data_IF_001383784750
#
_entry.id   IF_001383784750
#
_cell.length_a   1.000
_cell.length_b   1.000
_cell.length_c   1.000
_cell.angle_alpha   90.00
_cell.angle_beta   90.00
_cell.angle_gamma   90.00
#
_symmetry.space_group_name_H-M   'P 1'
#
loop_
_entity.id
_entity.type
_entity.pdbx_description
1 polymer ?
#
# COMPACT_ATOMS: atom_id res chain seq x y z
N UNK A 1 7.76 -29.60 4.20
CA UNK A 1 6.80 -28.67 3.89
C UNK A 1 6.29 -28.56 5.63
N UNK A 2 7.36 -28.26 6.30
CA UNK A 2 7.02 -28.16 7.95
C UNK A 2 6.07 -27.28 8.47
N UNK A 3 4.72 -27.74 9.03
CA UNK A 3 3.82 -27.01 9.60
C UNK A 3 3.96 -26.40 11.22
N UNK A 4 4.92 -25.45 10.78
CA UNK A 4 4.99 -24.85 12.12
C UNK A 4 3.60 -23.92 12.58
N UNK A 5 3.27 -23.59 13.54
CA UNK A 5 2.28 -22.58 14.24
C UNK A 5 1.93 -21.56 12.86
N UNK A 6 0.41 -21.78 12.65
CA UNK A 6 -0.44 -20.83 11.40
C UNK A 6 -0.35 -19.52 12.01
N UNK A 7 -0.09 -18.95 12.83
CA UNK A 7 -0.39 -17.56 13.39
C UNK A 7 0.85 -17.47 14.51
N UNK A 8 1.94 -16.80 14.17
CA UNK A 8 2.76 -16.59 15.53
C UNK A 8 2.53 -15.17 16.08
N UNK A 9 3.01 -15.00 17.31
CA UNK A 9 2.24 -13.01 17.44
C UNK A 9 3.62 -12.26 16.76
N UNK A 10 4.14 -12.67 16.03
CA UNK A 10 4.70 -11.59 15.28
C UNK A 10 4.20 -11.39 13.89
N UNK A 11 3.43 -12.60 13.63
CA UNK A 11 2.88 -12.05 11.86
C UNK A 11 1.54 -11.27 12.14
N UNK A 12 0.64 -11.66 13.45
CA UNK A 12 -0.17 -10.87 14.12
C UNK A 12 0.28 -9.28 14.23
N UNK A 13 1.11 -9.23 14.74
CA UNK A 13 1.98 -8.09 14.82
C UNK A 13 1.88 -7.20 13.06
N UNK A 14 2.36 -7.73 12.64
CA UNK A 14 2.67 -7.57 11.27
C UNK A 14 1.82 -7.33 10.18
N UNK A 15 0.72 -8.20 10.28
CA UNK A 15 -0.72 -8.37 9.85
C UNK A 15 -1.66 -7.28 10.19
N UNK A 16 -1.35 -6.65 11.61
CA UNK A 16 -1.82 -5.58 12.09
C UNK A 16 -1.65 -4.05 11.62
N UNK A 17 0.00 -4.31 11.16
CA UNK A 17 0.43 -2.94 11.05
C UNK A 17 0.25 -2.79 9.54
N UNK A 18 -0.15 -3.82 8.70
CA UNK A 18 -0.28 -3.81 7.28
C UNK A 18 -1.77 -3.37 7.15
N UNK A 19 -2.92 -3.70 8.16
CA UNK A 19 -4.29 -3.52 7.94
C UNK A 19 -4.15 -1.68 8.37
N UNK A 20 -3.50 -1.00 9.22
CA UNK A 20 -3.41 0.05 9.91
C UNK A 20 -2.92 1.07 8.38
N UNK A 21 -1.76 0.47 8.02
CA UNK A 21 -1.76 1.06 6.42
C UNK A 21 -2.69 1.32 5.68
N UNK A 22 -3.18 0.26 5.32
CA UNK A 22 -4.36 0.32 3.97
C UNK A 22 -5.38 0.70 4.57
N UNK A 23 -6.06 0.92 5.85
CA UNK A 23 -7.16 1.25 6.04
C UNK A 23 -6.85 3.15 6.03
N UNK A 24 -5.43 3.40 6.42
CA UNK A 24 -5.55 5.22 6.46
C UNK A 24 -6.33 6.08 5.22
N UNK A 25 -5.07 6.36 4.35
CA UNK A 25 -5.36 7.15 3.20
C UNK A 25 -6.41 6.19 2.15
N UNK A 26 -6.94 4.90 2.03
CA UNK A 26 -7.52 4.89 1.30
C UNK A 26 -8.76 4.67 1.20
N UNK A 27 -8.98 4.93 2.70
CA UNK A 27 -10.90 4.59 3.02
C UNK A 27 -10.98 6.16 2.62
N UNK A 28 -10.12 6.88 3.28
CA UNK A 28 -10.29 8.69 2.87
C UNK A 28 -10.56 9.18 1.31
N UNK A 29 -9.98 8.37 0.59
CA UNK A 29 -10.53 9.25 -0.95
C UNK A 29 -11.79 8.01 -1.53
N UNK A 30 -12.38 6.96 -0.91
CA UNK A 30 -13.05 6.25 -1.72
C UNK A 30 -14.26 6.70 -1.70
N UNK A 31 -15.16 7.78 -0.68
CA UNK A 31 -16.27 8.15 -1.36
C UNK A 31 -16.31 9.30 -2.47
N UNK A 32 -15.28 10.18 -2.16
CA UNK A 32 -15.08 11.23 -3.40
C UNK A 32 -14.68 10.43 -5.11
N UNK A 33 -13.90 8.81 -4.87
CA UNK A 33 -14.25 7.96 -5.96
C UNK A 33 -15.24 7.48 -6.54
N UNK A 34 -15.87 6.99 -5.41
CA UNK A 34 -17.19 6.22 -5.66
C UNK A 34 -18.30 7.20 -6.52
N UNK A 35 -18.38 8.72 -6.09
CA UNK A 35 -19.02 9.53 -5.94
C UNK A 35 -18.79 10.19 -8.06
N UNK A 36 -17.76 9.70 -8.46
CA UNK A 36 -17.51 10.14 -9.37
C UNK A 36 -17.54 9.03 -10.58
N UNK A 37 -16.98 7.98 -10.13
CA UNK A 37 -17.00 6.74 -10.96
C UNK A 37 -18.25 6.24 -11.03
N UNK A 38 -19.29 6.37 -10.01
CA UNK A 38 -20.32 5.44 -9.45
C UNK A 38 -20.16 4.05 -9.37
N UNK A 39 -21.03 3.17 -8.34
CA UNK A 39 -20.83 2.12 -7.50
C UNK A 39 -20.09 1.17 -8.35
N UNK A 40 -21.19 0.74 -9.73
CA UNK A 40 -20.74 -0.17 -10.37
C UNK A 40 -19.15 -0.51 -10.81
N UNK A 41 -18.63 0.70 -11.20
CA UNK A 41 -17.55 0.58 -11.88
C UNK A 41 -16.44 0.74 -10.86
N UNK A 42 -16.52 1.40 -9.50
CA UNK A 42 -15.78 1.76 -8.48
C UNK A 42 -15.50 0.30 -8.02
N UNK A 43 -16.94 -0.23 -7.82
CA UNK A 43 -16.83 -1.79 -7.01
C UNK A 43 -16.20 -2.88 -8.00
N UNK A 44 -16.14 -2.61 -8.80
CA UNK A 44 -15.22 -4.01 -10.26
C UNK A 44 -13.88 -3.23 -10.14
N UNK A 45 -13.46 -2.26 -10.19
CA UNK A 45 -12.92 -1.59 -9.76
C UNK A 45 -11.53 -2.06 -8.81
N UNK A 46 -12.07 -1.81 -7.62
CA UNK A 46 -11.72 -2.27 -6.45
C UNK A 46 -11.64 -4.14 -6.12
N UNK A 47 -12.20 -4.61 -6.79
CA UNK A 47 -12.27 -5.89 -6.85
C UNK A 47 -10.96 -6.47 -7.46
N UNK A 48 -10.12 -5.91 -8.68
CA UNK A 48 -9.88 -5.74 -9.82
C UNK A 48 -8.46 -5.31 -9.04
N UNK A 49 -8.51 -4.20 -8.39
CA UNK A 49 -7.40 -3.99 -7.82
C UNK A 49 -6.88 -4.46 -6.15
N UNK A 50 -7.98 -5.39 -5.67
CA UNK A 50 -7.79 -5.93 -4.88
C UNK A 50 -6.98 -7.76 -5.51
N UNK A 51 -7.51 -8.09 -5.83
CA UNK A 51 -7.11 -9.50 -6.49
C UNK A 51 -5.45 -9.13 -7.29
N UNK A 52 -5.55 -8.12 -8.02
CA UNK A 52 -4.12 -7.84 -8.46
C UNK A 52 -3.26 -7.91 -7.44
N UNK A 53 -3.37 -7.05 -6.07
CA UNK A 53 -2.64 -6.60 -4.93
C UNK A 53 -1.94 -7.70 -4.34
N UNK A 54 -3.14 -8.92 -4.26
CA UNK A 54 -3.06 -10.22 -3.52
C UNK A 54 -1.74 -10.96 -4.32
N UNK A 55 -2.31 -10.79 -5.43
CA UNK A 55 -1.70 -11.50 -6.81
C UNK A 55 0.11 -11.38 -6.60
N UNK A 56 0.43 -9.87 -6.49
CA UNK A 56 1.71 -9.33 -6.39
C UNK A 56 2.33 -9.71 -5.37
N UNK A 57 1.95 -9.53 -4.03
CA UNK A 57 1.85 -9.86 -2.84
C UNK A 57 2.52 -11.25 -2.38
N UNK A 58 1.89 -12.25 -3.29
CA UNK A 58 2.31 -14.22 -3.38
C UNK A 58 3.18 -13.86 -4.30
N UNK A 59 3.37 -13.38 -5.21
CA UNK A 59 4.47 -13.43 -6.41
C UNK A 59 5.73 -12.90 -5.04
N UNK A 60 5.67 -12.35 -4.67
CA UNK A 60 7.06 -10.88 -4.54
C UNK A 60 7.19 -12.15 -3.01
N UNK A 61 5.89 -12.94 -1.88
CA UNK A 61 7.01 -13.56 -1.20
C UNK A 61 7.71 -15.25 -1.57
N UNK A 62 6.96 -15.42 -2.86
CA UNK A 62 7.52 -16.22 -3.79
C UNK A 62 8.95 -16.40 -4.29
N UNK A 63 9.36 -15.05 -4.39
CA UNK A 63 10.68 -14.49 -5.26
C UNK A 63 11.66 -14.06 -4.27
N UNK A 64 10.91 -13.83 -2.74
CA UNK A 64 12.25 -13.61 -1.64
C UNK A 64 12.49 -15.34 -1.11
N UNK A 65 11.33 -16.06 -1.20
CA UNK A 65 11.85 -17.74 -0.75
C UNK A 65 13.24 -18.16 -1.54
N UNK A 66 12.94 -17.67 -3.07
CA UNK A 66 14.02 -18.27 -3.81
C UNK A 66 14.79 -17.11 -3.55
N UNK A 67 15.34 -16.07 -3.24
CA UNK A 67 16.17 -15.31 -2.91
C UNK A 67 17.65 -15.47 -1.59
N UNK A 68 18.26 -15.36 -2.50
CA UNK A 68 19.72 -15.60 -1.45
C UNK A 68 19.14 -14.70 -0.50
N UNK A 69 20.62 -14.83 1.20
CA UNK A 69 20.45 -13.93 2.11
C UNK A 69 20.66 -12.85 1.99
N UNK A 70 21.31 -12.35 0.94
CA UNK A 70 21.91 -10.97 0.62
C UNK A 70 20.77 -10.27 0.23
N UNK A 71 19.62 -10.31 -0.19
CA UNK A 71 18.56 -9.81 -0.85
C UNK A 71 17.87 -9.25 0.38
N UNK A 72 17.47 -8.46 1.24
CA UNK A 72 16.77 -7.73 2.20
C UNK A 72 16.15 -6.53 1.74
N UNK A 73 16.30 -6.11 0.76
CA UNK A 73 15.38 -4.70 0.26
C UNK A 73 14.66 -4.89 -1.17
N UNK A 74 13.70 -4.36 -0.88
CA UNK A 74 12.59 -4.56 -1.64
C UNK A 74 13.68 -3.85 -3.02
N UNK A 75 14.66 -2.85 -3.19
CA UNK A 75 15.38 -2.34 -4.20
C UNK A 75 15.81 -3.54 -4.92
N UNK A 76 16.76 -4.35 -3.91
CA UNK A 76 17.69 -5.11 -3.93
C UNK A 76 17.25 -6.82 -4.85
N UNK A 77 15.82 -6.47 -4.06
CA UNK A 77 14.97 -8.03 -4.83
C UNK A 77 14.47 -7.34 -6.21
N UNK A 78 14.43 -6.21 -6.74
CA UNK A 78 14.28 -5.82 -8.09
C UNK A 78 15.37 -6.10 -8.65
N UNK A 79 16.58 -5.69 -7.88
CA UNK A 79 17.95 -5.83 -9.08
C UNK A 79 18.34 -7.63 -9.11
N UNK A 80 18.03 -8.26 -8.51
CA UNK A 80 17.87 -9.60 -8.51
C UNK A 80 16.85 -10.15 -9.32
N UNK A 81 15.83 -9.74 -9.92
CA UNK A 81 14.56 -10.39 -10.57
C UNK A 81 14.96 -9.29 -11.80
N UNK A 82 15.22 -8.12 -12.02
CA UNK A 82 15.43 -7.80 -13.78
C UNK A 82 16.80 -6.44 -13.52
N UNK A 83 17.84 -7.19 -12.98
CA UNK A 83 19.13 -6.51 -13.17
C UNK A 83 18.97 -4.76 -12.67
N UNK A 84 19.70 -4.25 -13.07
CA UNK A 84 20.04 -2.56 -12.69
C UNK A 84 18.45 -1.98 -12.71
N UNK A 85 18.36 -2.21 -13.83
CA UNK A 85 16.79 -1.83 -14.16
C UNK A 85 15.70 -2.12 -13.48
N UNK A 86 15.50 -2.96 -12.60
CA UNK A 86 14.51 -3.69 -11.92
C UNK A 86 14.78 -2.82 -10.36
N UNK A 87 16.18 -2.46 -9.93
CA UNK A 87 16.89 -1.74 -9.05
C UNK A 87 16.24 -0.70 -9.04
N UNK A 88 16.37 0.53 -10.18
CA UNK A 88 15.77 1.87 -10.51
C UNK A 88 14.37 1.70 -10.15
N UNK A 89 13.50 1.52 -10.83
CA UNK A 89 12.18 1.32 -10.84
C UNK A 89 11.78 0.64 -9.60
N UNK A 90 12.22 0.31 -8.87
CA UNK A 90 11.72 -0.23 -7.11
C UNK A 90 12.47 0.54 -6.52
N UNK A 91 13.42 1.20 -6.71
CA UNK A 91 13.16 2.93 -6.02
C UNK A 91 13.20 4.30 -6.19
N UNK A 92 12.52 4.23 -7.16
CA UNK A 92 11.75 5.30 -7.83
C UNK A 92 10.26 5.45 -7.61
N UNK A 93 9.54 4.20 -7.63
CA UNK A 93 8.35 3.56 -7.25
C UNK A 93 8.13 3.68 -5.50
N UNK A 94 9.30 3.30 -5.46
CA UNK A 94 9.32 3.67 -3.47
C UNK A 94 9.01 4.93 -2.88
N UNK A 95 10.13 5.77 -3.39
CA UNK A 95 10.38 7.45 -3.01
C UNK A 95 9.35 7.49 -3.57
N UNK A 96 8.38 7.72 -4.74
CA UNK A 96 7.05 8.56 -4.89
C UNK A 96 6.47 8.15 -4.19
N UNK A 97 6.12 6.51 -3.65
CA UNK A 97 4.81 6.45 -2.50
C UNK A 97 5.40 7.08 -1.50
N UNK A 98 6.58 7.17 -0.31
CA UNK A 98 6.96 7.69 0.36
C UNK A 98 6.79 9.17 0.44
N UNK A 99 6.65 9.75 -0.78
CA UNK A 99 6.33 11.48 -0.75
C UNK A 99 5.08 11.35 -0.51
N UNK A 100 4.42 10.93 -1.50
CA UNK A 100 2.41 11.11 -1.99
C UNK A 100 2.26 10.64 -0.68
N UNK A 101 2.16 9.67 -0.21
CA UNK A 101 1.39 9.00 1.19
C UNK A 101 1.24 10.44 1.84
N UNK A 102 2.25 11.33 2.63
CA UNK A 102 2.15 12.27 3.47
C UNK A 102 1.48 13.31 2.51
N UNK A 103 1.58 13.45 1.55
CA UNK A 103 0.92 14.59 1.30
C UNK A 103 -0.39 14.59 0.70
N UNK A 104 -0.88 13.15 0.36
CA UNK A 104 -2.28 13.17 0.59
C UNK A 104 -2.63 13.12 1.90
N UNK A 105 -2.20 12.43 2.98
CA UNK A 105 -2.62 12.53 4.52
C UNK A 105 -2.63 13.85 4.58
N UNK A 106 -2.13 14.70 4.37
CA UNK A 106 -1.93 16.38 5.03
C UNK A 106 -3.20 17.13 4.28
N UNK A 107 -3.65 16.36 2.74
CA UNK A 107 -4.54 17.22 2.22
C UNK A 107 -6.10 16.69 2.37
N UNK A 108 -5.76 15.31 2.73
CA UNK A 108 -7.36 14.67 2.78
C UNK A 108 -7.67 15.20 4.51
N UNK A 109 -7.16 15.76 4.82
CA UNK A 109 -6.69 15.44 6.39
C UNK A 109 -7.28 17.12 6.92
N UNK A 110 -6.40 17.61 6.09
CA UNK A 110 -6.57 19.35 6.09
C UNK A 110 -8.62 19.52 5.82
N UNK A 111 -9.02 18.55 4.94
CA UNK A 111 -10.54 18.76 4.43
C UNK A 111 -11.13 18.21 5.01
N UNK A 112 -10.76 17.27 5.89
CA UNK A 112 -11.84 16.35 7.22
C UNK A 112 -11.82 17.76 8.17
N UNK A 113 -10.58 18.41 8.75
CA UNK A 113 -10.42 19.74 9.40
C UNK A 113 -11.12 20.59 9.13
N UNK A 114 -10.96 21.23 8.05
CA UNK A 114 -11.90 22.12 7.49
C UNK A 114 -13.63 22.11 7.54
N UNK A 115 -14.19 20.97 7.43
CA UNK A 115 -15.40 20.25 7.86
C UNK A 115 -15.70 20.20 9.41
N UNK A 116 -14.78 20.65 10.17
CA UNK A 116 -15.50 19.74 11.24
C UNK A 116 -15.34 21.02 11.99
N UNK A 117 -14.57 22.10 11.60
CA UNK A 117 -14.13 23.30 12.79
C UNK A 117 -15.06 24.57 11.40
N UNK A 118 -15.68 24.59 10.60
CA UNK A 118 -15.92 25.88 9.94
C UNK A 118 -15.78 27.20 10.11
N UNK A 119 -15.54 27.23 11.05
CA UNK A 119 -15.83 28.72 11.90
C UNK A 119 -13.80 28.97 12.40
N UNK A 120 -13.06 28.46 12.25
CA UNK A 120 -11.57 28.37 12.67
C UNK A 120 -10.57 28.80 11.79
N UNK A 121 -11.10 29.32 10.52
CA UNK A 121 -10.07 29.36 9.40
C UNK A 121 -10.14 31.50 9.34
N UNK A 122 -9.03 32.87 9.17
CA UNK A 122 -9.71 33.69 9.14
C UNK A 122 -10.71 33.96 7.53
N UNK A 123 -11.51 34.89 8.33
CA UNK A 123 -12.11 35.80 7.49
C UNK A 123 -11.48 36.81 6.54
#
# INVERSE_FOLDING_TARGET
>A
MSKGPFLTGEDCKSAFNLFCCIYGIGTLGMPGNFARAGPAIAVSAMAFMAFANIYSSITMSKVMLLAPRSVKTFGDLGEWSMGATGRWLCVVSQMGSCLLIPCVFLVLGGQLLDGLFPEAGPA
#
